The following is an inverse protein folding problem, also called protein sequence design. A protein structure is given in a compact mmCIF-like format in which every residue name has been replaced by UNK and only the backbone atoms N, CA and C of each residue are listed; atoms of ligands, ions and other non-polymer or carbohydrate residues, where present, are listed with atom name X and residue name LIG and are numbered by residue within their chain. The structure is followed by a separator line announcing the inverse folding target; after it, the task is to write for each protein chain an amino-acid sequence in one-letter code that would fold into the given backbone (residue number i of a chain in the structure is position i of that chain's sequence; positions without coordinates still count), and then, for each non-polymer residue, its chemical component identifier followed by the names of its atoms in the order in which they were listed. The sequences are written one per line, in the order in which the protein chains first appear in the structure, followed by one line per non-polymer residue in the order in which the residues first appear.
data_IF_105979528906
#
_entry.id   IF_105979528906
#
_cell.length_a   1.000
_cell.length_b   1.000
_cell.length_c   1.000
_cell.angle_alpha   90.00
_cell.angle_beta   90.00
_cell.angle_gamma   90.00
#
_symmetry.space_group_name_H-M   'P 1'
#
loop_
_entity.id
_entity.type
_entity.pdbx_description
1 polymer ?
#
# COMPACT_ATOMS: atom_id res chain seq x y z
N UNK A 1 0.32 27.63 8.16
CA UNK A 1 1.41 26.11 8.06
C UNK A 1 2.66 26.30 8.55
N UNK A 2 2.66 25.30 9.39
CA UNK A 2 2.07 23.99 10.08
C UNK A 2 2.77 23.39 10.87
N UNK A 3 2.60 23.77 12.64
CA UNK A 3 3.11 23.73 13.54
C UNK A 3 2.38 22.52 13.82
N UNK A 4 1.09 22.05 13.42
CA UNK A 4 0.76 20.53 13.34
C UNK A 4 1.80 19.23 12.90
N UNK A 5 1.37 19.70 11.54
CA UNK A 5 1.98 18.61 10.32
C UNK A 5 3.73 18.21 10.89
N UNK A 6 4.11 19.44 11.43
CA UNK A 6 5.75 19.65 11.93
C UNK A 6 5.27 18.33 12.94
N UNK A 7 4.90 18.71 14.27
CA UNK A 7 4.53 18.09 15.00
C UNK A 7 3.98 16.01 14.52
N UNK A 8 2.89 15.63 13.22
CA UNK A 8 2.70 15.11 13.20
C UNK A 8 4.01 13.93 12.19
N UNK A 9 4.62 14.97 11.37
CA UNK A 9 5.89 14.02 10.72
C UNK A 9 7.23 14.00 12.21
N UNK A 10 7.17 14.56 13.12
CA UNK A 10 7.82 14.26 13.98
C UNK A 10 7.69 12.88 15.00
N UNK A 11 6.56 13.11 15.44
CA UNK A 11 6.15 11.95 15.90
C UNK A 11 5.66 10.43 15.15
N UNK A 12 5.47 10.93 13.58
CA UNK A 12 5.90 9.89 12.82
C UNK A 12 7.31 9.31 12.68
N UNK A 13 8.21 10.00 13.00
CA UNK A 13 9.38 9.73 13.03
C UNK A 13 10.09 9.00 14.08
N UNK A 14 9.91 9.21 15.23
CA UNK A 14 10.05 8.73 16.27
C UNK A 14 9.16 6.95 16.53
N UNK A 15 7.74 7.45 16.05
CA UNK A 15 7.21 5.82 15.82
C UNK A 15 7.44 4.75 14.53
N UNK A 16 8.36 4.94 13.75
CA UNK A 16 8.45 4.23 12.09
C UNK A 16 9.38 4.75 11.76
N UNK A 17 10.90 4.53 12.40
CA UNK A 17 11.85 4.66 11.48
C UNK A 17 12.07 4.23 9.89
N UNK A 18 11.69 2.97 10.15
CA UNK A 18 11.50 2.35 8.55
C UNK A 18 11.01 3.12 7.41
N UNK A 19 10.25 3.85 7.57
CA UNK A 19 9.48 4.28 6.81
C UNK A 19 10.48 5.49 6.04
N UNK A 20 10.85 6.70 6.82
CA UNK A 20 11.96 7.44 6.56
C UNK A 20 13.16 6.97 6.33
N UNK A 21 13.34 5.99 6.80
CA UNK A 21 14.83 4.96 6.44
C UNK A 21 14.71 4.82 4.63
N UNK A 22 13.41 4.11 4.45
CA UNK A 22 13.17 3.67 3.06
C UNK A 22 13.25 4.85 2.03
N UNK A 23 12.24 6.44 2.59
CA UNK A 23 12.16 7.13 1.78
C UNK A 23 13.73 7.59 1.40
N UNK A 24 14.48 7.87 2.73
CA UNK A 24 15.69 8.53 2.60
C UNK A 24 17.00 7.41 1.39
N UNK A 25 16.79 6.19 1.45
CA UNK A 25 17.29 5.08 0.23
C UNK A 25 16.70 5.54 -0.74
N UNK A 26 15.44 5.58 -1.07
CA UNK A 26 14.44 5.85 -2.16
C UNK A 26 15.23 7.77 -3.41
N UNK A 27 15.76 8.31 -2.07
CA UNK A 27 16.01 9.64 -2.91
C UNK A 27 17.51 9.65 -2.83
N UNK A 28 18.17 8.33 -2.60
CA UNK A 28 19.50 8.48 -2.83
C UNK A 28 19.90 7.54 -3.96
N UNK A 29 19.18 6.58 -4.03
CA UNK A 29 19.03 5.55 -5.42
C UNK A 29 18.75 6.37 -6.74
N UNK A 30 17.66 7.62 -6.29
CA UNK A 30 16.81 8.54 -7.18
C UNK A 30 18.25 9.54 -8.01
N UNK A 31 18.82 10.21 -6.96
CA UNK A 31 20.33 10.69 -7.17
C UNK A 31 21.47 9.82 -7.89
N UNK A 32 21.38 8.99 -7.66
CA UNK A 32 22.66 8.67 -7.99
C UNK A 32 22.26 7.97 -9.39
N UNK A 33 21.52 7.54 -9.47
CA UNK A 33 20.55 7.02 -11.21
C UNK A 33 20.50 8.52 -11.86
N UNK A 34 20.10 9.61 -11.25
CA UNK A 34 19.49 11.07 -12.22
C UNK A 34 21.70 11.60 -12.51
N UNK A 35 22.58 10.99 -11.81
CA UNK A 35 24.35 11.25 -11.91
C UNK A 35 24.68 10.44 -12.82
N UNK A 36 24.66 9.07 -12.68
CA UNK A 36 25.13 8.34 -13.48
C UNK A 36 24.34 7.75 -15.13
N UNK A 37 23.59 8.01 -15.12
CA UNK A 37 22.88 7.38 -16.33
C UNK A 37 22.06 8.99 -17.06
N UNK A 38 21.87 7.99 -17.91
CA UNK A 38 21.13 9.47 -19.32
C UNK A 38 19.62 8.87 -19.60
N UNK A 39 19.28 8.22 -18.51
CA UNK A 39 17.71 7.73 -18.40
C UNK A 39 16.79 8.73 -18.31
N UNK A 40 15.32 8.56 -18.66
CA UNK A 40 14.44 9.44 -18.60
C UNK A 40 14.25 9.65 -17.19
N UNK A 41 13.60 10.51 -16.61
CA UNK A 41 13.22 11.29 -15.55
C UNK A 41 11.98 10.43 -15.05
N UNK A 42 11.03 9.81 -15.70
CA UNK A 42 10.24 8.56 -15.10
C UNK A 42 10.63 7.76 -14.71
N UNK A 43 11.73 7.19 -15.48
CA UNK A 43 12.38 5.90 -15.46
C UNK A 43 13.51 5.88 -13.71
N UNK A 44 13.98 7.27 -13.64
CA UNK A 44 14.88 7.63 -12.40
C UNK A 44 13.62 7.50 -11.14
N UNK A 45 12.55 8.19 -11.61
CA UNK A 45 11.67 8.48 -10.40
C UNK A 45 10.88 6.73 -10.10
N UNK A 46 10.68 6.12 -11.22
CA UNK A 46 10.14 5.17 -10.39
C UNK A 46 10.94 4.11 -9.77
N UNK A 47 12.27 3.82 -10.17
CA UNK A 47 13.36 2.85 -9.62
C UNK A 47 13.16 3.48 -8.27
N UNK A 48 13.45 4.70 -7.95
CA UNK A 48 13.40 5.19 -6.77
C UNK A 48 12.37 4.59 -5.63
N UNK A 49 11.35 5.28 -6.29
CA UNK A 49 9.90 4.51 -5.67
C UNK A 49 9.33 3.39 -5.61
N UNK A 50 10.27 2.76 -6.36
CA UNK A 50 9.77 1.08 -6.40
C UNK A 50 10.99 0.58 -5.21
N UNK A 51 12.08 0.56 -5.26
CA UNK A 51 13.17 0.96 -4.49
C UNK A 51 12.30 1.17 -2.63
N UNK A 52 11.82 2.39 -2.58
CA UNK A 52 11.32 2.59 -1.71
C UNK A 52 10.20 1.85 -0.40
N UNK A 53 9.03 1.51 -1.84
CA UNK A 53 7.76 0.93 -1.44
C UNK A 53 8.29 -0.63 -1.38
N UNK A 54 9.14 -1.53 -2.17
CA UNK A 54 9.87 -2.46 -1.68
C UNK A 54 10.27 -2.99 -0.63
N UNK A 55 11.21 -2.28 0.32
CA UNK A 55 12.23 -2.13 1.34
C UNK A 55 10.93 -2.16 2.51
N UNK A 56 10.21 -0.94 2.08
CA UNK A 56 8.79 -0.86 3.16
C UNK A 56 7.97 -2.02 3.38
N UNK A 57 7.96 -2.69 2.39
CA UNK A 57 6.83 -4.11 2.26
C UNK A 57 7.53 -5.33 2.70
N UNK A 58 8.82 -5.44 2.46
CA UNK A 58 9.46 -6.58 3.18
C UNK A 58 9.37 -6.29 4.57
N UNK A 59 10.13 -5.24 5.20
CA UNK A 59 10.18 -4.60 6.46
C UNK A 59 8.71 -4.67 6.75
N UNK A 60 7.54 -4.36 6.64
CA UNK A 60 6.64 -4.80 7.27
C UNK A 60 5.78 -6.29 7.65
N UNK A 61 6.06 -6.61 6.09
CA UNK A 61 5.71 -7.98 6.00
C UNK A 61 6.60 -9.23 7.10
N UNK A 62 7.81 -8.95 7.27
CA UNK A 62 8.33 -9.60 8.00
C UNK A 62 7.87 -9.12 9.59
N UNK A 63 7.67 -7.81 10.52
CA UNK A 63 7.12 -7.06 11.08
C UNK A 63 5.39 -7.88 11.48
N UNK A 64 4.74 -8.41 10.28
CA UNK A 64 3.25 -8.83 10.48
C UNK A 64 3.84 -10.27 10.80
N UNK A 65 4.88 -11.18 10.18
CA UNK A 65 4.66 -12.34 10.09
C UNK A 65 5.23 -12.78 11.78
N UNK A 66 6.22 -12.13 12.32
CA UNK A 66 6.64 -12.02 13.38
C UNK A 66 5.93 -11.73 15.04
N UNK A 67 4.92 -11.19 14.39
CA UNK A 67 3.73 -10.44 15.78
C UNK A 67 2.94 -11.77 16.16
N UNK A 68 3.19 -11.98 17.50
CA UNK A 68 2.24 -12.72 18.14
C UNK A 68 0.59 -12.05 18.88
N UNK A 69 -0.57 -12.73 19.00
CA UNK A 69 -1.81 -11.42 19.39
C UNK A 69 -1.30 -10.58 20.86
N UNK A 70 -0.53 -10.60 21.29
CA UNK A 70 0.15 -10.00 22.14
C UNK A 70 0.26 -8.76 21.28
N UNK A 71 1.35 -8.52 20.85
CA UNK A 71 2.03 -7.64 19.84
C UNK A 71 0.98 -6.45 19.08
N UNK A 72 0.28 -7.26 18.82
CA UNK A 72 -1.42 -6.89 17.71
C UNK A 72 -1.82 -5.46 18.60
N UNK A 73 -1.81 -6.13 19.87
CA UNK A 73 -3.25 -5.19 20.56
C UNK A 73 -2.12 -4.10 21.32
N UNK A 74 -1.36 -4.35 21.43
CA UNK A 74 -0.22 -3.43 22.30
C UNK A 74 0.32 -2.14 20.88
N UNK A 75 0.54 -2.56 19.81
CA UNK A 75 0.41 -2.31 18.29
C UNK A 75 -0.56 -1.05 18.14
N UNK A 76 -1.95 -1.82 17.89
CA UNK A 76 -3.15 -1.09 17.74
C UNK A 76 -3.37 0.25 18.88
N UNK A 77 -2.86 0.56 20.42
CA UNK A 77 -3.13 1.21 21.48
C UNK A 77 -1.86 2.41 20.70
N UNK A 78 -0.38 2.14 20.09
CA UNK A 78 0.59 2.86 19.68
C UNK A 78 0.17 3.35 18.47
N UNK A 79 -0.63 2.99 17.22
CA UNK A 79 -0.39 3.49 15.99
C UNK A 79 -1.99 4.92 15.82
N UNK A 80 -2.07 5.43 16.87
CA UNK A 80 -3.26 6.07 16.87
C UNK A 80 -2.67 7.70 16.04
N UNK A 81 -1.37 8.17 16.48
CA UNK A 81 -0.80 8.86 15.76
C UNK A 81 -0.52 9.22 14.84
N UNK A 82 -0.48 8.18 13.35
CA UNK A 82 0.43 7.98 12.53
C UNK A 82 -0.70 7.36 11.29
N UNK A 83 -1.84 6.94 11.16
CA UNK A 83 -3.04 6.36 10.32
C UNK A 83 -2.85 7.31 8.98
N UNK A 84 -3.05 8.53 9.65
CA UNK A 84 -3.18 9.24 7.98
C UNK A 84 -1.51 9.58 7.29
N UNK A 85 -0.54 9.21 7.60
CA UNK A 85 0.56 9.51 7.19
C UNK A 85 0.76 7.87 6.31
N UNK A 86 0.16 7.35 6.77
CA UNK A 86 -0.12 5.91 6.36
C UNK A 86 -1.03 5.96 4.95
N UNK A 87 -2.29 6.36 5.08
CA UNK A 87 -3.11 6.26 3.98
C UNK A 87 -2.52 7.35 3.30
N UNK A 88 -2.11 8.76 3.10
CA UNK A 88 -1.17 9.70 2.15
C UNK A 88 -0.18 8.80 1.67
N UNK A 89 0.41 7.74 2.35
CA UNK A 89 1.43 6.67 1.01
C UNK A 89 0.94 6.39 0.39
N UNK A 90 -0.59 5.51 0.60
CA UNK A 90 -1.29 4.82 -0.36
C UNK A 90 -1.90 5.69 -1.36
N UNK A 91 -2.44 6.70 -0.77
CA UNK A 91 -2.95 7.56 -2.01
C UNK A 91 -1.49 8.01 -2.93
N UNK A 92 -0.16 8.48 -2.51
CA UNK A 92 1.00 8.48 -3.15
C UNK A 92 1.49 7.07 -3.95
N UNK A 93 0.95 5.80 -3.60
CA UNK A 93 1.33 4.78 -4.67
C UNK A 93 0.65 4.76 -5.37
N UNK A 94 -0.76 4.82 -5.54
CA UNK A 94 -1.70 4.58 -6.44
C UNK A 94 -1.60 6.07 -7.44
N UNK A 95 -1.20 7.36 -6.89
CA UNK A 95 -0.66 8.47 -8.05
C UNK A 95 0.42 7.79 -8.45
N UNK A 96 1.23 7.39 -8.04
CA UNK A 96 2.67 6.92 -8.67
C UNK A 96 2.13 5.31 -9.69
N UNK A 97 1.57 4.66 -9.72
CA UNK A 97 0.95 3.44 -10.34
C UNK A 97 0.25 4.10 -11.42
N UNK A 98 -0.32 5.45 -11.41
CA UNK A 98 -0.47 6.16 -12.78
C UNK A 98 0.25 6.57 -13.46
N UNK A 99 1.06 7.51 -13.03
CA UNK A 99 2.32 7.85 -13.09
C UNK A 99 3.08 6.70 -14.02
N UNK A 100 3.06 5.53 -13.12
CA UNK A 100 4.10 4.71 -14.00
C UNK A 100 3.28 4.18 -15.61
N UNK A 101 2.15 4.29 -15.40
CA UNK A 101 1.05 3.52 -16.81
C UNK A 101 1.18 4.55 -17.42
N UNK A 102 1.08 6.00 -17.59
CA UNK A 102 0.66 6.81 -18.19
C UNK A 102 2.52 6.99 -18.82
N UNK A 103 3.25 7.26 -18.04
CA UNK A 103 5.03 7.28 -18.52
C UNK A 103 5.48 6.10 -19.31
N UNK A 104 4.76 4.94 -18.83
CA UNK A 104 5.08 3.78 -19.48
C UNK A 104 4.10 3.64 -21.18
N UNK A 105 3.37 4.30 -21.51
CA UNK A 105 2.80 4.45 -22.17
C UNK A 105 3.15 5.35 -23.52
N UNK A 106 3.77 6.61 -22.94
CA UNK A 106 4.11 7.94 -24.16
C UNK A 106 5.84 7.82 -23.81
N UNK A 107 6.40 7.34 -23.39
CA UNK A 107 7.76 7.23 -23.63
C UNK A 107 8.09 6.23 -24.35
N UNK A 108 7.61 5.26 -24.49
CA UNK A 108 7.80 3.69 -25.15
C UNK A 108 8.93 3.90 -26.47
N UNK A 109 10.33 3.44 -26.34
CA UNK A 109 11.14 2.99 -27.86
C UNK A 109 10.66 2.61 -28.58
N UNK A 110 10.74 2.91 -29.66
CA UNK A 110 9.66 2.39 -31.04
C UNK A 110 9.98 0.76 -30.62
N UNK A 111 11.24 0.25 -30.79
CA UNK A 111 11.69 -1.41 -30.67
C UNK A 111 12.98 -1.56 -29.48
N UNK A 112 12.91 -2.65 -28.87
CA UNK A 112 14.12 -3.25 -28.35
C UNK A 112 14.20 -3.35 -26.56
N UNK A 113 14.87 -4.05 -26.22
CA UNK A 113 15.15 -4.34 -24.81
C UNK A 113 14.84 -2.94 -23.67
N UNK A 114 15.29 -2.02 -24.40
CA UNK A 114 14.88 -1.01 -23.35
C UNK A 114 13.46 -0.95 -23.23
N UNK A 115 12.78 -1.34 -24.06
CA UNK A 115 10.96 -1.23 -24.04
C UNK A 115 10.64 -2.24 -23.11
N UNK A 116 11.20 -3.29 -22.97
CA UNK A 116 10.70 -4.43 -21.83
C UNK A 116 11.24 -3.65 -20.41
N UNK A 117 12.42 -3.42 -21.04
CA UNK A 117 12.71 -2.66 -19.09
C UNK A 117 11.52 -1.90 -18.69
N UNK A 118 11.11 -0.95 -19.48
CA UNK A 118 9.97 0.06 -19.16
C UNK A 118 8.56 -0.58 -18.24
N UNK A 119 8.20 -1.54 -19.52
CA UNK A 119 6.81 -2.27 -19.12
C UNK A 119 7.60 -3.24 -17.76
N UNK A 120 8.31 -4.00 -17.46
CA UNK A 120 9.04 -4.16 -16.03
C UNK A 120 9.37 -3.79 -14.75
N UNK A 121 9.43 -2.47 -15.10
CA UNK A 121 9.05 -1.25 -13.98
C UNK A 121 7.77 -1.19 -13.96
N UNK A 122 7.08 -0.53 -14.82
CA UNK A 122 5.89 -0.19 -14.27
C UNK A 122 4.83 -1.69 -14.17
N UNK A 123 4.96 -2.78 -14.47
CA UNK A 123 4.31 -3.79 -13.47
C UNK A 123 5.09 -3.66 -12.42
N UNK A 124 6.34 -3.56 -11.94
CA UNK A 124 6.21 -3.63 -10.76
C UNK A 124 5.45 -2.32 -9.49
N UNK A 125 6.03 -1.21 -10.52
CA UNK A 125 5.05 -0.70 -9.81
C UNK A 125 3.95 -0.58 -9.74
N UNK A 126 3.11 -1.38 -10.63
CA UNK A 126 1.28 -1.40 -10.15
C UNK A 126 1.00 -2.55 -9.20
N UNK A 127 1.98 -3.61 -9.67
CA UNK A 127 1.82 -4.80 -7.98
C UNK A 127 2.38 -4.06 -7.24
N UNK A 128 3.38 -3.51 -6.83
CA UNK A 128 3.46 -3.02 -5.64
C UNK A 128 2.66 -1.60 -4.90
N UNK A 129 2.01 -1.45 -5.53
CA UNK A 129 0.92 -0.07 -5.05
C UNK A 129 -0.69 -1.14 -4.78
N UNK A 130 -0.66 -2.11 -5.45
CA UNK A 130 -1.89 -3.12 -4.86
C UNK A 130 -1.72 -3.85 -3.78
N UNK A 131 -0.07 -4.54 -3.67
CA UNK A 131 -0.02 -4.84 -1.96
C UNK A 131 0.43 -3.71 -1.20
N UNK A 132 1.02 -2.73 -1.34
CA UNK A 132 0.86 -1.78 -0.32
C UNK A 132 -0.82 -1.13 0.46
N UNK A 133 -1.33 -0.70 -0.74
CA UNK A 133 -2.63 -0.54 -0.55
C UNK A 133 -3.50 -1.59 0.73
N UNK A 134 -3.65 -2.84 -0.17
CA UNK A 134 -4.18 -4.03 0.71
C UNK A 134 -3.30 -4.49 2.21
N UNK A 135 -2.72 -3.96 1.89
CA UNK A 135 -1.59 -4.27 3.46
C UNK A 135 -1.78 -3.13 4.43
N UNK A 136 -1.70 -2.10 3.78
CA UNK A 136 -2.32 -1.31 4.54
C UNK A 136 -3.38 -1.20 5.00
N UNK A 137 -4.35 -1.35 4.42
CA UNK A 137 -6.15 -1.75 4.59
C UNK A 137 -6.26 -2.70 6.09
N UNK A 138 -5.56 -3.83 5.81
CA UNK A 138 -5.20 -5.21 6.38
C UNK A 138 -5.12 -4.66 7.97
N UNK A 139 -3.88 -3.61 7.69
CA UNK A 139 -3.16 -3.13 9.47
C UNK A 139 -4.05 -2.26 10.04
N UNK A 140 -5.16 -1.41 9.04
CA UNK A 140 -6.21 -0.61 9.84
C UNK A 140 -7.90 -1.26 10.37
N UNK A 141 -7.97 -2.21 9.34
CA UNK A 141 -8.88 -3.30 10.02
C UNK A 141 -8.60 -4.43 10.97
N UNK A 142 -7.32 -4.19 11.31
CA UNK A 142 -6.46 -4.98 12.94
C UNK A 142 -6.76 -4.22 13.83
N UNK A 143 -6.12 -3.01 13.24
CA UNK A 143 -6.30 -1.36 14.85
C UNK A 143 -7.78 -1.10 15.10
N UNK A 144 -8.39 -0.80 14.14
CA UNK A 144 -9.73 -0.66 14.48
C UNK A 144 -10.72 -1.84 14.93
N UNK A 145 -10.13 -2.89 14.58
CA UNK A 145 -10.66 -4.52 15.53
C UNK A 145 -9.97 -4.48 17.11
N UNK A 146 -9.23 -3.99 17.36
CA UNK A 146 -8.19 -4.20 18.69
C UNK A 146 -8.61 -2.89 19.90
N UNK A 147 -8.71 -1.96 18.91
CA UNK A 147 -9.26 -0.66 19.72
C UNK A 147 -10.78 -0.50 19.92
N UNK A 148 -11.75 -1.48 19.34
CA UNK A 148 -13.13 -1.71 20.03
C UNK A 148 -13.34 -2.77 20.85
N UNK A 149 -12.20 -3.63 20.66
CA UNK A 149 -12.12 -4.88 21.44
C UNK A 149 -11.73 -4.05 23.20
N UNK A 150 -10.65 -4.09 22.51
CA UNK A 150 -10.19 -3.04 24.36
C UNK A 150 -11.24 -1.96 25.05
N UNK A 151 -11.98 -1.52 24.53
CA UNK A 151 -12.74 -0.73 24.47
C UNK A 151 -14.69 -1.24 25.37
N UNK A 152 -14.19 -2.60 25.03
CA UNK A 152 -15.35 -3.52 25.70
C UNK A 152 -16.53 -3.86 24.54
N UNK A 153 -16.25 -3.25 23.50
CA UNK A 153 -16.94 -3.18 22.34
C UNK A 153 -16.70 -4.30 20.99
N UNK A 154 -17.93 -4.77 20.24
CA UNK A 154 -18.09 -5.13 18.76
C UNK A 154 -16.33 -4.50 17.87
N UNK A 155 -15.49 -5.57 17.43
CA UNK A 155 -14.42 -5.60 17.13
C UNK A 155 -14.99 -4.94 15.39
N UNK A 156 -15.83 -5.40 14.62
CA UNK A 156 -16.60 -4.79 13.72
C UNK A 156 -16.25 -6.08 12.47
N UNK A 157 -16.18 -6.81 12.63
CA UNK A 157 -15.10 -8.31 12.11
C UNK A 157 -15.54 -9.75 12.90
N UNK A 158 -16.10 -10.77 12.31
CA UNK A 158 -16.45 -11.96 13.06
C UNK A 158 -15.33 -12.80 11.97
N UNK A 159 -14.75 -13.18 12.61
CA UNK A 159 -13.72 -14.47 11.70
C UNK A 159 -14.55 -15.79 12.08
N UNK A 160 -14.55 -16.97 11.10
CA UNK A 160 -15.20 -18.20 11.69
C UNK A 160 -14.03 -19.07 12.40
N UNK A 161 -14.31 -19.19 13.52
CA UNK A 161 -13.37 -20.37 14.93
C UNK A 161 -12.45 -19.59 14.85
N UNK A 162 -12.67 -18.20 14.88
CA UNK A 162 -11.11 -16.76 15.43
C UNK A 162 -11.72 -15.93 16.12
N UNK A 163 -11.38 -16.18 17.47
CA UNK A 163 -11.96 -15.50 18.49
C UNK A 163 -10.82 -14.26 18.62
N UNK A 164 -9.51 -14.94 18.45
CA UNK A 164 -7.96 -13.89 18.26
C UNK A 164 -7.57 -13.39 17.24
N UNK A 165 -8.07 -12.82 16.24
CA UNK A 165 -7.89 -12.60 14.84
C UNK A 165 -6.19 -12.29 14.65
N UNK A 166 -5.33 -12.54 13.64
CA UNK A 166 -4.01 -12.37 13.90
C UNK A 166 -3.69 -11.60 12.22
N UNK A 167 -2.64 -10.78 12.12
CA UNK A 167 -2.92 -9.98 11.24
C UNK A 167 -2.74 -10.73 9.64
N UNK A 168 -2.55 -12.23 9.61
CA UNK A 168 -2.63 -13.16 8.51
C UNK A 168 -4.27 -13.40 8.39
N UNK A 169 -4.91 -13.09 9.16
CA UNK A 169 -6.88 -13.18 8.92
C UNK A 169 -7.00 -11.67 8.54
N UNK A 170 -6.51 -10.16 9.03
CA UNK A 170 -6.86 -9.14 8.45
C UNK A 170 -6.37 -9.22 7.32
N UNK A 171 -4.93 -9.66 6.37
CA UNK A 171 -4.89 -10.15 5.15
C UNK A 171 -5.51 -10.49 4.57
N UNK A 172 -6.09 -11.88 4.76
CA UNK A 172 -7.05 -12.73 3.94
C UNK A 172 -8.55 -11.84 3.89
N UNK A 173 -8.63 -11.00 4.51
CA UNK A 173 -9.92 -10.24 4.93
C UNK A 173 -9.97 -8.80 3.47
N UNK A 174 -8.81 -8.17 3.69
CA UNK A 174 -8.34 -7.21 2.62
C UNK A 174 -7.98 -7.70 1.40
N UNK A 175 -7.48 -8.93 1.10
CA UNK A 175 -7.07 -9.38 -0.16
C UNK A 175 -8.20 -10.00 -0.78
N UNK A 176 -9.20 -10.38 -0.32
CA UNK A 176 -10.38 -10.72 -0.83
C UNK A 176 -10.93 -9.66 -1.04
N UNK A 177 -11.66 -8.34 -0.20
CA UNK A 177 -11.74 -7.38 -0.92
C UNK A 177 -11.07 -6.23 -1.92
N UNK A 178 -9.90 -6.89 -2.31
CA UNK A 178 -9.24 -6.40 -3.13
C UNK A 178 -9.34 -7.09 -4.69
N UNK A 179 -9.44 -8.64 -4.43
CA UNK A 179 -9.53 -8.93 -5.69
C UNK A 179 -10.76 -9.57 -6.32
N UNK A 180 -11.94 -9.81 -5.05
CA UNK A 180 -13.45 -9.69 -5.44
C UNK A 180 -14.33 -9.14 -4.88
N UNK A 181 -14.52 -7.84 -4.19
CA UNK A 181 -15.22 -7.23 -3.65
C UNK A 181 -15.80 -7.63 -2.47
N UNK A 182 -16.13 -9.16 -2.22
CA UNK A 182 -17.24 -9.91 -1.67
C UNK A 182 -16.38 -10.91 -0.71
N UNK A 183 -17.02 -10.90 0.60
CA UNK A 183 -16.53 -11.64 1.84
C UNK A 183 -17.21 -12.74 2.00
N UNK A 184 -16.61 -13.70 1.80
CA UNK A 184 -17.61 -15.17 2.07
C UNK A 184 -17.66 -15.86 3.18
N UNK A 185 -16.57 -15.59 3.85
CA UNK A 185 -16.78 -16.27 5.55
C UNK A 185 -16.77 -15.24 6.20
N UNK A 186 -15.87 -13.97 6.22
CA UNK A 186 -16.04 -12.73 7.30
C UNK A 186 -16.89 -11.90 7.01
N UNK A 187 -17.41 -11.78 8.33
CA UNK A 187 -18.26 -10.91 8.57
C UNK A 187 -18.48 -9.31 9.37
N UNK A 188 -19.08 -8.38 8.73
CA UNK A 188 -18.88 -6.99 9.19
C UNK A 188 -20.07 -6.75 10.05
N UNK A 189 -19.45 -6.39 10.94
CA UNK A 189 -20.71 -6.48 12.43
C UNK A 189 -20.94 -4.92 12.62
N UNK A 190 -20.34 -3.48 12.47
CA UNK A 190 -20.32 -2.30 12.67
C UNK A 190 -20.25 -1.54 11.90
N UNK A 191 -21.26 -0.46 11.77
CA UNK A 191 -21.48 0.72 10.95
C UNK A 191 -20.42 1.41 10.57
N UNK A 192 -18.91 1.34 11.61
CA UNK A 192 -17.84 2.22 11.33
C UNK A 192 -16.65 1.10 10.47
N UNK A 193 -17.06 -0.08 10.48
CA UNK A 193 -16.31 -0.97 9.98
C UNK A 193 -16.73 -1.48 8.39
N UNK A 194 -18.02 -0.95 8.20
CA UNK A 194 -18.41 -0.93 6.41
C UNK A 194 -18.41 0.05 6.33
N UNK A 195 -18.19 1.33 7.16
CA UNK A 195 -17.68 2.46 5.89
C UNK A 195 -16.27 2.53 5.64
N UNK A 196 -15.30 1.96 6.57
CA UNK A 196 -13.95 1.42 6.34
C UNK A 196 -13.99 0.73 5.25
N UNK A 197 -14.93 -0.26 4.86
CA UNK A 197 -14.62 -1.30 3.56
C UNK A 197 -15.63 -0.72 2.93
N UNK A 198 -16.46 0.16 2.55
CA UNK A 198 -16.75 1.14 1.51
C UNK A 198 -15.49 2.06 0.67
N UNK A 199 -14.73 2.70 1.74
CA UNK A 199 -13.67 3.13 1.25
C UNK A 199 -12.70 2.49 0.63
N UNK A 200 -12.53 1.60 1.31
CA UNK A 200 -11.58 0.32 0.44
C UNK A 200 -11.90 -0.14 -0.59
N UNK A 201 -13.10 -0.56 -0.75
CA UNK A 201 -13.68 -1.64 -1.91
C UNK A 201 -13.65 -0.78 -3.16
N UNK A 202 -14.58 0.78 -3.21
CA UNK A 202 -14.00 1.86 -4.22
C UNK A 202 -12.59 2.17 -4.11
N UNK A 203 -12.09 2.13 -3.54
CA UNK A 203 -10.30 2.46 -3.66
C UNK A 203 -9.77 0.77 -4.92
N UNK A 204 -9.89 -0.10 -4.50
CA UNK A 204 -10.16 -1.39 -5.07
C UNK A 204 -10.39 -1.33 -6.07
N UNK A 205 -11.66 -1.02 -6.72
CA UNK A 205 -12.29 -1.09 -7.57
C UNK A 205 -12.05 -0.01 -9.08
N UNK A 206 -11.44 1.11 -8.60
CA UNK A 206 -10.91 2.01 -9.15
C UNK A 206 -9.10 2.26 -9.84
N UNK A 207 -8.43 1.43 -8.52
CA UNK A 207 -7.36 0.66 -9.04
C UNK A 207 -7.35 -0.17 -10.17
N UNK A 208 -8.21 -1.68 -10.17
CA UNK A 208 -8.23 -2.53 -10.87
C UNK A 208 -8.98 -2.78 -12.39
N UNK A 209 -9.72 -1.42 -12.08
CA UNK A 209 -10.81 -1.21 -13.16
C UNK A 209 -9.70 0.16 -14.64
N UNK A 210 -8.89 0.70 -13.37
CA UNK A 210 -7.89 1.67 -14.25
C UNK A 210 -6.84 0.68 -14.78
N UNK A 211 -6.33 -0.07 -14.12
CA UNK A 211 -5.16 -1.40 -14.21
C UNK A 211 -5.78 -2.26 -15.75
N UNK A 212 -7.32 -2.57 -15.79
CA UNK A 212 -7.64 -3.30 -16.90
C UNK A 212 -7.77 -2.43 -18.08
N UNK A 213 -8.29 -1.12 -18.07
CA UNK A 213 -8.26 0.12 -19.14
C UNK A 213 -7.13 -0.01 -19.82
N UNK A 214 -6.11 0.09 -19.16
CA UNK A 214 -4.93 0.41 -19.32
C UNK A 214 -4.27 -0.94 -20.06
N UNK A 215 -4.17 -2.05 -19.37
CA UNK A 215 -3.99 -2.99 -20.18
C UNK A 215 -4.50 -3.99 -21.64
N UNK A 216 -6.09 -2.93 -21.76
CA UNK A 216 -6.82 -3.58 -22.69
C UNK A 216 -5.85 -2.55 -24.20
N UNK A 217 -5.58 -1.33 -23.62
CA UNK A 217 -4.94 -0.45 -24.38
C UNK A 217 -3.42 -0.49 -25.14
N UNK A 218 -2.88 -1.14 -24.29
CA UNK A 218 -0.96 -1.86 -24.13
C UNK A 218 -1.21 -2.75 -25.05
N UNK A 219 -2.40 -4.12 -24.77
CA UNK A 219 -2.20 -5.04 -25.82
C UNK A 219 -2.44 -4.99 -26.91
N UNK A 220 -3.42 -3.64 -26.96
CA UNK A 220 -4.24 -3.66 -28.36
C UNK A 220 -2.85 -2.91 -29.25
N UNK A 221 -2.27 -1.73 -28.43
CA UNK A 221 -1.29 -1.25 -29.58
C UNK A 221 0.29 -2.42 -29.64
N UNK A 222 -0.12 -3.64 -29.50
CA UNK A 222 0.90 -4.95 -29.58
C UNK A 222 0.42 -5.58 -30.40
N UNK A 223 -0.66 -5.56 -31.31
CA UNK A 223 -1.61 -6.38 -32.22
C UNK A 223 -2.05 -5.26 -33.99
#
# INVERSE_FOLDING_TARGET
MNIRILHLIQSGIQNRPTFFIAASLGIVISLILSLLTHWTWSTIVLLGWNSVVWFYLIMLFQKIWQSEHQDIQQRAQKQDESKWIIMLIVLLSLIMSMIAIIAGLSDLPEQGPTKVGHIIIAIFTIVSSWLMMHTIFAIHYAHDFYIARLKQHDGGLTFPNTEYPTYPDFIYFSYIIGTSAQTADVSITTRKMRLLNIFHCTLSFCFNTSLLAILINVVAGFI
#
